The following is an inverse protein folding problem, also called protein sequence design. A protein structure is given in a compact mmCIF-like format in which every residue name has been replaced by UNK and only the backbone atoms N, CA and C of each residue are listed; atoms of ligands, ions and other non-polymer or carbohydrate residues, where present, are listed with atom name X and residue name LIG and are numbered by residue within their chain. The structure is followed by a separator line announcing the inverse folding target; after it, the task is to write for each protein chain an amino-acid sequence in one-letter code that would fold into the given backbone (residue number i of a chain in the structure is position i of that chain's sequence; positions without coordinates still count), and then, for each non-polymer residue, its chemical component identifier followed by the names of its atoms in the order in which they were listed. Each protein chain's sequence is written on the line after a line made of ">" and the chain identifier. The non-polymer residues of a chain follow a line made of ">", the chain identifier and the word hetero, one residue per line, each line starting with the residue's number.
data_IF_045371810929
#
_entry.id   IF_045371810929
#
_cell.length_a   1.000
_cell.length_b   1.000
_cell.length_c   1.000
_cell.angle_alpha   90.00
_cell.angle_beta   90.00
_cell.angle_gamma   90.00
#
_symmetry.space_group_name_H-M   'P 1'
#
loop_
_entity.id
_entity.type
_entity.pdbx_description
1 polymer ?
#
# COMPACT_ATOMS: atom_id res chain seq x y z
N UNK A 1 1.69 4.15 28.43
CA UNK A 1 2.35 3.43 27.73
C UNK A 1 3.58 3.60 27.80
N UNK A 2 4.44 2.76 27.69
CA UNK A 2 6.06 3.20 27.77
C UNK A 2 6.46 4.00 26.24
N UNK A 3 7.23 4.95 26.65
CA UNK A 3 7.42 4.85 24.93
C UNK A 3 8.58 4.40 24.09
N UNK A 4 8.95 3.34 24.73
CA UNK A 4 9.31 2.38 24.12
C UNK A 4 8.52 1.25 23.04
N UNK A 5 7.45 1.07 23.77
CA UNK A 5 6.24 0.05 23.39
C UNK A 5 6.10 1.49 22.04
N UNK A 6 5.25 2.35 22.25
CA UNK A 6 4.52 3.53 21.25
C UNK A 6 5.29 3.76 20.12
N UNK A 7 6.84 3.89 20.65
CA UNK A 7 7.72 3.99 19.12
C UNK A 7 7.67 2.33 18.50
N UNK A 8 8.24 1.86 19.04
CA UNK A 8 7.97 -0.17 17.97
C UNK A 8 6.47 0.03 17.28
N UNK A 9 5.42 0.33 17.98
CA UNK A 9 4.02 0.33 17.28
C UNK A 9 3.89 0.99 16.10
N UNK A 10 4.65 2.32 16.38
CA UNK A 10 4.65 3.49 14.74
C UNK A 10 5.65 2.52 14.03
N UNK A 11 6.93 2.58 14.16
CA UNK A 11 7.60 1.41 13.47
C UNK A 11 7.00 0.43 12.49
N UNK A 12 6.66 -0.33 13.47
CA UNK A 12 5.32 -1.64 12.77
C UNK A 12 4.19 -1.20 12.13
N UNK A 13 3.50 -0.23 12.49
CA UNK A 13 2.71 0.28 11.68
C UNK A 13 3.31 1.11 10.02
N UNK A 14 4.69 1.75 10.40
CA UNK A 14 5.20 2.03 9.26
C UNK A 14 4.95 1.09 8.18
N UNK A 15 6.43 0.42 8.76
CA UNK A 15 6.62 -1.05 7.97
C UNK A 15 5.43 -2.01 7.59
N UNK A 16 3.82 -1.81 7.99
CA UNK A 16 3.15 -2.78 7.22
C UNK A 16 2.11 -1.68 6.02
N UNK A 17 2.22 -0.44 6.58
CA UNK A 17 1.86 0.17 5.69
C UNK A 17 2.47 0.50 4.29
N UNK A 18 3.94 0.79 4.66
CA UNK A 18 4.68 0.32 2.92
C UNK A 18 3.97 -0.77 2.46
N UNK A 19 4.44 -2.12 3.10
CA UNK A 19 3.24 -3.29 2.57
C UNK A 19 2.56 -3.06 1.92
N UNK A 20 1.40 -2.88 2.15
CA UNK A 20 0.24 -2.32 2.13
C UNK A 20 0.19 -1.58 0.73
N UNK A 21 0.85 -0.48 0.69
CA UNK A 21 0.96 0.32 -0.58
C UNK A 21 1.57 -0.14 -1.77
N UNK A 22 2.54 -1.07 -1.13
CA UNK A 22 3.42 -1.88 -2.14
C UNK A 22 2.67 -3.17 -2.60
N UNK A 23 1.36 -3.74 -2.68
CA UNK A 23 0.66 -4.39 -2.50
C UNK A 23 -0.59 -3.91 -3.65
N UNK A 24 -1.29 -2.82 -3.45
CA UNK A 24 -1.99 -2.26 -3.86
C UNK A 24 -1.71 -1.46 -5.12
N UNK A 25 -0.41 -1.40 -5.17
CA UNK A 25 0.46 -0.50 -6.12
C UNK A 25 0.60 -1.73 -7.56
N UNK A 26 1.09 -2.89 -7.10
CA UNK A 26 1.06 -4.38 -7.49
C UNK A 26 -0.12 -4.90 -7.95
N UNK A 27 -1.61 -4.82 -7.44
CA UNK A 27 -2.50 -5.30 -7.90
C UNK A 27 -2.81 -4.18 -8.95
N UNK A 28 -2.83 -2.51 -8.57
CA UNK A 28 -3.88 -1.72 -10.13
C UNK A 28 -2.39 -2.29 -11.22
N UNK A 29 -1.74 -2.16 -11.22
CA UNK A 29 -0.55 -3.25 -12.33
C UNK A 29 -1.39 -4.13 -13.00
N UNK A 30 -1.51 -5.30 -11.96
CA UNK A 30 -2.42 -6.39 -12.60
C UNK A 30 -3.01 -6.41 -13.21
N UNK A 31 -4.54 -5.30 -12.82
CA UNK A 31 -5.63 -5.27 -13.04
C UNK A 31 -5.74 -4.34 -14.50
N UNK A 32 -4.26 -3.70 -14.55
CA UNK A 32 -4.31 -2.71 -16.05
C UNK A 32 -3.48 -3.95 -16.68
N UNK A 33 -2.55 -5.01 -16.95
CA UNK A 33 -2.58 -5.87 -17.34
C UNK A 33 -3.34 -6.92 -17.46
N UNK A 34 -4.06 -7.22 -16.67
CA UNK A 34 -5.77 -8.12 -17.06
C UNK A 34 -6.40 -7.32 -18.00
N UNK A 35 -6.51 -6.32 -18.43
CA UNK A 35 -7.34 -5.23 -19.10
C UNK A 35 -6.85 -5.43 -20.18
N UNK A 36 -5.67 -5.36 -20.48
CA UNK A 36 -4.64 -5.61 -22.03
C UNK A 36 -5.19 -6.54 -22.60
N UNK A 37 -4.98 -8.05 -21.43
CA UNK A 37 -5.32 -8.65 -21.88
C UNK A 37 -6.74 -9.56 -22.56
N UNK A 38 -7.47 -9.02 -21.88
CA UNK A 38 -8.87 -8.60 -22.15
C UNK A 38 -9.39 -8.04 -23.45
N UNK A 39 -8.55 -6.88 -23.70
CA UNK A 39 -9.18 -6.19 -24.82
C UNK A 39 -8.08 -6.74 -26.12
N UNK A 40 -7.52 -7.96 -26.07
CA UNK A 40 -6.68 -8.41 -27.29
C UNK A 40 -5.79 -7.46 -27.33
N UNK A 41 -5.45 -6.58 -27.38
CA UNK A 41 -4.05 -5.85 -26.93
C UNK A 41 -2.88 -6.70 -26.97
N UNK A 42 -2.13 -6.80 -27.82
CA UNK A 42 -0.23 -7.09 -27.23
C UNK A 42 0.00 -6.23 -26.37
N UNK A 43 0.79 -6.87 -25.51
CA UNK A 43 1.63 -6.28 -24.13
C UNK A 43 2.87 -5.98 -24.96
N UNK A 44 3.71 -4.92 -25.54
CA UNK A 44 5.05 -4.47 -26.24
C UNK A 44 5.55 -3.88 -25.52
N UNK A 45 5.55 -3.45 -24.50
CA UNK A 45 6.62 -2.63 -23.69
C UNK A 45 6.15 -2.76 -21.77
N UNK A 46 6.82 -2.98 -21.05
CA UNK A 46 6.64 -2.84 -19.86
C UNK A 46 8.07 -2.36 -19.39
N UNK A 47 7.57 -1.13 -17.96
CA UNK A 47 8.71 -0.83 -17.75
C UNK A 47 8.16 -0.63 -16.20
N UNK A 48 9.04 -0.55 -15.16
CA UNK A 48 8.97 -0.41 -13.85
C UNK A 48 10.18 0.50 -13.44
N UNK A 49 10.35 1.87 -12.78
CA UNK A 49 11.14 2.53 -12.33
C UNK A 49 10.36 3.61 -10.95
N UNK A 50 10.96 3.90 -9.78
CA UNK A 50 10.69 4.53 -8.84
C UNK A 50 9.54 3.99 -8.46
N UNK A 51 8.76 2.75 -7.96
CA UNK A 51 7.58 2.92 -8.52
C UNK A 51 6.62 2.79 -8.96
N UNK A 52 6.63 3.05 -9.91
CA UNK A 52 5.45 3.38 -11.20
C UNK A 52 6.03 2.32 -11.98
N UNK A 53 4.85 2.00 -12.14
CA UNK A 53 4.22 0.61 -13.89
C UNK A 53 3.93 1.27 -14.78
N UNK A 54 4.96 1.03 -15.85
CA UNK A 54 4.10 1.83 -17.43
C UNK A 54 3.94 0.42 -18.25
N UNK A 55 3.09 0.36 -18.79
CA UNK A 55 2.62 -0.68 -19.97
C UNK A 55 2.05 -0.12 -20.72
N UNK A 56 2.55 -0.61 -22.42
CA UNK A 56 2.36 0.28 -23.39
C UNK A 56 2.77 1.34 -23.46
N UNK A 57 3.70 1.66 -22.86
CA UNK A 57 4.10 3.58 -22.61
C UNK A 57 2.96 4.16 -22.00
N UNK A 58 2.00 3.23 -21.30
CA UNK A 58 0.93 3.83 -20.77
C UNK A 58 1.51 3.85 -19.33
N UNK A 59 1.25 5.47 -18.19
CA UNK A 59 1.74 5.35 -16.97
C UNK A 59 -0.03 4.65 -16.53
N UNK A 60 0.29 3.10 -15.69
CA UNK A 60 -1.15 2.77 -14.72
C UNK A 60 -1.05 3.10 -13.70
N UNK A 61 -1.92 2.63 -12.79
CA UNK A 61 -1.75 3.15 -11.39
C UNK A 61 -0.88 2.71 -10.94
N UNK A 62 -0.44 4.15 -9.82
CA UNK A 62 0.17 4.42 -8.74
C UNK A 62 0.47 5.05 -7.55
N UNK A 63 0.16 4.32 -6.56
CA UNK A 63 -0.01 3.92 -5.27
C UNK A 63 1.10 5.27 -4.82
N UNK A 64 1.76 5.03 -5.33
CA UNK A 64 2.95 6.25 -4.87
C UNK A 64 3.12 7.66 -5.28
N UNK A 65 1.62 7.76 -6.04
CA UNK A 65 1.66 9.54 -6.79
C UNK A 65 1.15 10.45 -5.47
N UNK A 66 1.02 11.37 -6.00
CA UNK A 66 0.91 12.38 -5.32
C UNK A 66 -0.20 12.98 -5.03
N UNK A 67 -1.02 12.03 -5.94
CA UNK A 67 -2.69 12.10 -6.16
C UNK A 67 -3.26 11.23 -5.00
N UNK A 68 -2.80 10.93 -4.59
CA UNK A 68 -2.95 9.16 -3.82
C UNK A 68 -2.46 9.25 -2.26
N UNK A 69 -1.84 11.06 -2.10
CA UNK A 69 -1.71 11.09 -0.61
C UNK A 69 -2.56 10.73 0.74
N UNK A 70 -3.41 11.57 0.00
CA UNK A 70 -4.71 11.04 1.74
C UNK A 70 -5.02 10.09 1.56
N UNK A 71 -5.35 9.36 0.65
CA UNK A 71 -5.53 7.69 0.74
C UNK A 71 -4.14 7.04 1.36
N UNK A 72 -2.72 7.08 1.18
CA UNK A 72 -1.81 6.25 2.01
C UNK A 72 -1.62 6.95 3.55
N UNK A 73 -2.29 8.43 3.52
CA UNK A 73 -2.10 8.71 5.01
C UNK A 73 -3.57 8.37 5.68
N UNK A 74 -4.59 7.98 5.49
CA UNK A 74 -5.50 7.05 5.75
C UNK A 74 -4.99 5.67 6.25
N UNK A 75 -5.03 5.06 5.19
CA UNK A 75 -4.12 3.79 5.23
C UNK A 75 -3.30 3.94 6.30
N UNK A 76 -2.54 4.68 6.47
CA UNK A 76 -1.25 4.85 7.79
C UNK A 76 -2.17 4.43 8.87
N UNK A 77 -3.22 5.72 9.59
CA UNK A 77 -3.69 5.42 10.32
C UNK A 77 -4.71 4.47 10.57
N UNK A 78 -5.18 3.80 9.79
CA UNK A 78 -6.03 2.84 9.55
C UNK A 78 -4.75 1.68 10.12
N UNK A 79 -3.62 1.14 9.78
CA UNK A 79 -3.02 0.29 10.77
C UNK A 79 -2.10 0.65 11.71
N UNK A 80 -1.88 2.02 11.84
CA UNK A 80 -1.56 2.50 13.26
C UNK A 80 -2.54 1.60 14.24
N UNK A 81 -3.96 2.23 13.93
CA UNK A 81 -5.13 1.84 15.11
C UNK A 81 -4.99 0.32 15.54
N UNK A 82 -5.01 -0.29 13.75
CA UNK A 82 -4.66 -1.96 14.15
C UNK A 82 -3.34 -2.16 14.88
N UNK A 83 -2.72 -1.79 14.75
CA UNK A 83 -1.43 -2.60 15.48
C UNK A 83 -1.55 -1.91 16.96
N UNK A 84 -1.87 -1.21 17.10
CA UNK A 84 -1.94 -0.58 18.46
C UNK A 84 -3.24 -0.85 19.52
N UNK A 85 -4.20 -1.82 18.92
CA UNK A 85 -5.30 -2.71 18.77
C UNK A 85 -4.98 -4.06 19.74
N UNK A 86 -4.21 -4.58 18.57
CA UNK A 86 -3.27 -5.43 19.29
C UNK A 86 -2.02 -5.77 20.02
N UNK A 87 -1.17 -4.29 20.39
CA UNK A 87 -0.44 -4.20 21.32
C UNK A 87 -0.65 -3.95 22.78
N UNK A 88 -2.18 -3.12 22.70
CA UNK A 88 -2.72 -2.86 24.12
C UNK A 88 -3.89 -3.85 24.19
N UNK A 89 -3.88 -5.41 24.64
CA UNK A 89 -5.18 -5.84 24.61
C UNK A 89 -5.76 -5.24 25.52
N UNK A 90 -7.22 -4.68 25.39
CA UNK A 90 -7.86 -3.95 26.08
C UNK A 90 -8.25 -5.01 27.50
N UNK A 91 -7.42 -4.26 28.75
CA UNK A 91 -7.90 -4.72 29.89
C UNK A 91 -9.30 -4.72 30.20
N UNK A 92 -9.58 -5.96 29.58
CA UNK A 92 -10.93 -6.14 30.00
C UNK A 92 -11.91 -7.62 29.57
N UNK A 93 -11.33 -8.82 30.24
CA UNK A 93 -12.28 -9.65 30.80
C UNK A 93 -12.06 -9.96 31.99
N UNK A 94 -11.90 -9.43 32.79
CA UNK A 94 -12.89 -9.37 34.56
C UNK A 94 -14.23 -9.69 34.19
#
# INVERSE_FOLDING_TARGET
>A
MEPKVFLRGIIKALVYTVFILILINTAGFMLDLGRVIIAGETVHSFEYSNFRFMLNDREGYNQFSGKNLFLNILIFFAVLVLVFRREVPLARRS
#
